data_IF_091091398045
#
_entry.id   IF_091091398045
#
_cell.length_a   1.000
_cell.length_b   1.000
_cell.length_c   1.000
_cell.angle_alpha   90.00
_cell.angle_beta   90.00
_cell.angle_gamma   90.00
#
_symmetry.space_group_name_H-M   'P 1'
#
loop_
_entity.id
_entity.type
_entity.pdbx_description
1 polymer ?
#
# COMPACT_ATOMS: atom_id res chain seq x y z
N UNK A 1 10.93 -5.30 2.06
CA UNK A 1 11.16 -6.30 1.50
C UNK A 1 12.11 -6.05 0.12
N UNK A 2 12.92 -7.06 -0.55
CA UNK A 2 13.64 -6.65 -1.73
C UNK A 2 12.57 -7.57 -2.79
N UNK A 3 11.27 -8.20 -2.62
CA UNK A 3 10.62 -9.22 -3.36
C UNK A 3 9.27 -8.57 -3.70
N UNK A 4 9.61 -7.36 -4.61
CA UNK A 4 8.26 -6.74 -5.13
C UNK A 4 7.38 -7.87 -5.78
N UNK A 5 6.16 -7.77 -5.90
CA UNK A 5 5.15 -8.17 -6.73
C UNK A 5 4.67 -9.59 -5.83
N UNK A 6 5.25 -10.14 -4.77
CA UNK A 6 4.89 -10.93 -4.17
C UNK A 6 4.12 -11.01 -2.97
N UNK A 7 3.80 -9.85 -1.90
CA UNK A 7 3.32 -9.78 -1.17
C UNK A 7 1.94 -9.86 -1.16
N UNK A 8 1.18 -9.32 -2.27
CA UNK A 8 -0.68 -9.87 -2.39
C UNK A 8 -0.60 -10.91 -2.42
N UNK A 9 0.39 -11.90 -3.25
CA UNK A 9 0.43 -13.25 -3.92
C UNK A 9 -0.20 -14.22 -2.38
N UNK A 10 1.16 -14.27 -1.71
CA UNK A 10 0.64 -14.69 -0.42
C UNK A 10 -0.24 -14.38 0.62
N UNK A 11 -0.71 -12.91 0.39
CA UNK A 11 -1.69 -12.34 1.01
C UNK A 11 -2.98 -12.92 0.75
N UNK A 12 -3.23 -13.48 -0.70
CA UNK A 12 -4.25 -14.09 -0.94
C UNK A 12 -4.56 -15.46 -0.86
N UNK A 13 -3.30 -16.19 -0.74
CA UNK A 13 -3.28 -17.77 -0.33
C UNK A 13 -3.61 -17.49 1.25
N UNK A 14 -3.23 -16.84 1.57
CA UNK A 14 -3.42 -16.61 3.13
C UNK A 14 -4.79 -16.66 3.49
N UNK A 15 -5.52 -15.77 3.12
CA UNK A 15 -7.17 -14.85 2.87
C UNK A 15 -7.79 -16.44 2.32
N UNK A 16 -7.43 -17.06 1.06
CA UNK A 16 -8.16 -18.25 0.87
C UNK A 16 -8.04 -19.19 1.75
N UNK A 17 -7.29 -19.57 2.55
CA UNK A 17 -6.95 -20.85 3.08
C UNK A 17 -7.60 -20.09 4.70
N UNK A 18 -7.80 -18.98 4.72
CA UNK A 18 -8.58 -18.85 6.31
C UNK A 18 -10.22 -19.22 6.02
N UNK A 19 -10.39 -18.80 4.67
CA UNK A 19 -12.22 -19.06 4.03
C UNK A 19 -12.30 -20.05 3.99
N UNK A 20 -11.45 -21.21 3.21
CA UNK A 20 -12.10 -22.50 3.19
C UNK A 20 -12.35 -23.47 4.28
N UNK A 21 -10.96 -22.74 5.82
CA UNK A 21 -10.73 -23.83 6.60
C UNK A 21 -12.21 -22.86 7.90
N UNK A 22 -13.36 -21.49 7.52
CA UNK A 22 -13.95 -20.95 7.96
C UNK A 22 -13.43 -20.35 9.30
N UNK A 23 -11.66 -19.72 9.02
CA UNK A 23 -11.52 -19.41 10.06
C UNK A 23 -11.39 -17.75 10.09
N UNK A 24 -12.12 -16.80 11.03
CA UNK A 24 -12.06 -15.52 11.58
C UNK A 24 -11.18 -14.44 11.32
N UNK A 25 -11.46 -13.15 10.50
CA UNK A 25 -10.27 -12.30 10.56
C UNK A 25 -9.98 -12.08 9.43
N UNK A 26 -9.74 -11.01 8.96
CA UNK A 26 -8.77 -10.60 7.80
C UNK A 26 -7.64 -10.80 7.57
N UNK A 27 -7.07 -10.79 6.15
CA UNK A 27 -5.29 -10.30 5.83
C UNK A 27 -5.12 -8.94 5.35
N UNK A 28 -4.42 -8.21 5.79
CA UNK A 28 -3.68 -6.99 5.79
C UNK A 28 -2.47 -7.22 4.72
N UNK A 29 -2.29 -6.72 3.86
CA UNK A 29 -1.38 -6.75 2.72
C UNK A 29 -0.74 -4.96 2.63
N UNK A 30 0.54 -4.71 2.91
CA UNK A 30 1.04 -3.49 2.74
C UNK A 30 1.49 -3.43 1.08
N UNK A 31 1.56 -2.80 0.44
CA UNK A 31 2.19 -2.55 -0.77
C UNK A 31 2.54 -0.88 -2.01
N UNK A 32 3.13 -1.20 -2.29
CA UNK A 32 4.05 0.43 -2.49
C UNK A 32 3.42 0.40 -3.96
N UNK A 33 3.27 1.98 -4.36
CA UNK A 33 3.13 2.23 -5.54
C UNK A 33 3.96 1.85 -7.19
N UNK A 34 5.15 1.40 -6.95
CA UNK A 34 6.52 1.11 -7.29
C UNK A 34 6.27 -0.33 -7.75
N UNK A 35 5.28 -1.37 -7.03
CA UNK A 35 4.82 -2.95 -6.98
C UNK A 35 3.81 -3.03 -7.77
N UNK A 36 3.25 -1.55 -7.75
CA UNK A 36 2.20 -1.45 -9.16
C UNK A 36 2.65 -2.23 -10.55
N UNK A 37 3.84 -1.97 -10.72
CA UNK A 37 4.77 -2.09 -11.85
C UNK A 37 4.73 -4.03 -11.96
N UNK A 38 4.47 -4.35 -11.46
CA UNK A 38 4.50 -6.27 -10.84
C UNK A 38 3.15 -6.69 -11.78
N UNK A 39 4.07 -7.48 -12.71
CA UNK A 39 2.41 -8.20 -13.34
C UNK A 39 1.99 -9.42 -12.11
N UNK A 40 2.51 -9.82 -11.18
CA UNK A 40 2.03 -10.76 -10.49
C UNK A 40 0.93 -10.17 -9.79
N UNK A 41 1.00 -8.65 -9.07
CA UNK A 41 0.60 -7.85 -8.33
C UNK A 41 -1.33 -7.91 -9.27
N UNK A 42 -0.98 -7.98 -10.41
CA UNK A 42 -2.76 -7.98 -10.74
C UNK A 42 -2.93 -9.08 -11.27
N UNK A 43 -2.27 -10.56 -11.90
CA UNK A 43 -2.35 -11.90 -11.81
C UNK A 43 -3.54 -12.18 -10.08
N UNK A 44 -2.96 -12.02 -9.24
CA UNK A 44 -3.20 -11.81 -7.57
C UNK A 44 -4.43 -11.26 -7.39
N UNK A 45 -4.69 -10.21 -8.11
CA UNK A 45 -5.74 -9.23 -7.93
C UNK A 45 -6.94 -9.79 -8.45
N UNK A 46 -6.59 -10.35 -9.69
CA UNK A 46 -7.70 -11.60 -10.75
C UNK A 46 -8.11 -12.24 -9.56
N UNK A 47 -7.61 -12.90 -9.41
CA UNK A 47 -7.66 -14.37 -8.46
C UNK A 47 -8.45 -13.85 -7.25
N UNK A 48 -7.67 -12.85 -6.61
CA UNK A 48 -8.33 -12.46 -5.41
C UNK A 48 -10.11 -12.15 -5.85
N UNK A 49 -10.26 -11.42 -6.71
CA UNK A 49 -11.32 -11.38 -6.96
C UNK A 49 -12.92 -12.69 -7.41
N UNK A 50 -12.12 -13.03 -8.08
CA UNK A 50 -12.58 -14.40 -8.41
C UNK A 50 -13.10 -15.51 -7.76
N UNK A 51 -12.25 -15.22 -6.55
CA UNK A 51 -12.74 -16.06 -5.48
C UNK A 51 -13.17 -15.29 -4.09
N UNK A 52 -13.79 -14.45 -4.19
CA UNK A 52 -14.31 -13.37 -3.33
C UNK A 52 -13.71 -13.60 -1.93
N UNK A 53 -12.51 -12.95 -2.15
CA UNK A 53 -11.67 -12.87 -1.09
C UNK A 53 -11.76 -11.60 -0.28
N UNK A 54 -13.04 -11.92 0.03
CA UNK A 54 -13.88 -10.53 1.46
C UNK A 54 -13.22 -10.20 2.54
N UNK A 55 -11.98 -11.07 2.82
CA UNK A 55 -11.04 -11.27 3.94
C UNK A 55 -9.49 -10.54 3.36
N UNK A 56 -9.55 -10.16 2.45
CA UNK A 56 -8.48 -9.56 2.04
C UNK A 56 -8.61 -7.94 2.23
N UNK A 57 -7.53 -7.51 2.26
CA UNK A 57 -7.43 -5.73 2.69
C UNK A 57 -5.94 -5.51 2.13
N UNK A 58 -5.52 -5.07 0.81
CA UNK A 58 -4.64 -4.43 0.49
C UNK A 58 -4.25 -3.13 0.74
N UNK A 59 -3.42 -2.57 1.33
CA UNK A 59 -3.26 -0.95 1.72
C UNK A 59 -2.09 -0.34 0.76
N UNK A 60 -2.21 0.29 -0.21
CA UNK A 60 -1.09 1.03 -1.20
C UNK A 60 -0.66 1.67 -0.69
N UNK A 61 0.41 2.43 0.02
CA UNK A 61 1.65 3.31 0.24
C UNK A 61 2.12 3.84 -1.28
N UNK A 62 0.63 5.13 -1.87
CA UNK A 62 0.78 5.41 -2.88
C UNK A 62 1.72 6.96 -2.70
N UNK A 63 3.09 6.79 -2.26
CA UNK A 63 3.97 8.29 -2.39
C UNK A 63 4.86 8.54 -3.58
N UNK A 64 3.80 8.29 -4.81
CA UNK A 64 4.24 8.49 -5.89
C UNK A 64 6.01 8.65 -6.33
N UNK A 65 6.25 7.47 -5.41
CA UNK A 65 8.16 7.49 -5.81
C UNK A 65 8.44 5.88 -6.50
N UNK A 66 9.33 5.18 -6.42
CA UNK A 66 9.85 4.07 -6.58
C UNK A 66 11.02 3.96 -6.38
N UNK A 67 12.05 2.91 -6.97
CA UNK A 67 13.43 3.20 -6.81
C UNK A 67 14.19 4.32 -7.64
N UNK A 68 13.68 4.20 -8.64
CA UNK A 68 14.62 4.53 -9.42
C UNK A 68 14.16 5.89 -9.82
N UNK A 69 12.78 6.77 -9.37
CA UNK A 69 12.26 8.02 -9.38
C UNK A 69 10.48 7.73 -9.39
N UNK A 70 10.28 8.92 -9.87
CA UNK A 70 8.86 8.95 -9.89
C UNK A 70 7.97 8.27 -10.73
N UNK A 71 6.75 7.18 -10.03
CA UNK A 71 5.92 6.43 -10.28
C UNK A 71 5.81 7.03 -11.51
N UNK A 72 5.03 8.33 -11.85
CA UNK A 72 4.47 8.29 -13.21
C UNK A 72 5.26 8.58 -14.29
N UNK A 73 6.67 8.86 -13.93
CA UNK A 73 7.70 9.08 -14.68
C UNK A 73 8.14 8.04 -15.64
N UNK A 74 8.22 7.03 -14.69
CA UNK A 74 9.33 5.38 -15.13
C UNK A 74 8.14 4.84 -15.81
N UNK A 75 6.45 4.55 -14.81
CA UNK A 75 5.70 3.97 -15.62
C UNK A 75 4.22 4.22 -15.17
N UNK A 76 3.49 5.00 -16.09
CA UNK A 76 2.44 5.34 -15.09
C UNK A 76 1.40 4.42 -14.80
N UNK A 77 0.83 4.24 -13.42
CA UNK A 77 0.03 3.42 -13.11
C UNK A 77 -1.38 4.12 -13.05
N UNK A 78 -1.19 5.15 -13.51
CA UNK A 78 -3.00 6.17 -13.02
C UNK A 78 -3.82 5.86 -14.62
N UNK A 79 -5.14 5.70 -14.36
CA UNK A 79 -5.91 6.11 -12.81
C UNK A 79 -5.87 4.73 -11.94
N UNK A 80 -5.55 4.74 -10.69
CA UNK A 80 -4.57 3.39 -9.89
C UNK A 80 -5.96 2.73 -9.54
N UNK A 81 -6.89 3.61 -8.71
CA UNK A 81 -8.45 3.72 -8.33
C UNK A 81 -9.33 2.99 -9.56
N UNK A 82 -9.71 3.28 -10.69
CA UNK A 82 -10.38 2.90 -11.54
C UNK A 82 -9.61 1.42 -12.25
N UNK A 83 -8.46 1.45 -11.95
CA UNK A 83 -7.94 -0.07 -12.18
C UNK A 83 -8.50 -1.18 -11.56
N UNK A 84 -8.41 -0.70 -10.31
CA UNK A 84 -8.01 -1.67 -8.81
C UNK A 84 -9.78 -1.87 -9.35
N UNK A 85 -11.08 -1.13 -9.13
CA UNK A 85 -12.57 -1.22 -9.70
C UNK A 85 -12.62 -2.06 -10.70
N UNK A 86 -12.23 -2.06 -11.69
CA UNK A 86 -12.16 -2.99 -13.25
C UNK A 86 -12.05 -4.43 -12.90
N UNK A 87 -10.46 -4.85 -11.87
CA UNK A 87 -10.39 -5.77 -11.04
C UNK A 87 -11.83 -6.07 -10.06
N UNK A 88 -12.34 -5.75 -9.98
CA UNK A 88 -13.74 -6.05 -8.97
C UNK A 88 -13.16 -5.78 -7.71
N UNK A 89 -12.50 -5.43 -7.22
CA UNK A 89 -12.01 -4.72 -6.09
C UNK A 89 -13.31 -3.61 -5.48
N UNK A 90 -13.03 -3.50 -4.39
CA UNK A 90 -13.89 -2.37 -3.90
C UNK A 90 -12.80 -1.43 -3.11
N UNK A 91 -12.71 -0.01 -3.71
CA UNK A 91 -11.57 1.04 -3.34
C UNK A 91 -12.16 1.93 -2.67
N UNK A 92 -11.43 2.10 -1.97
CA UNK A 92 -11.34 3.76 -1.04
C UNK A 92 -10.15 4.30 -0.89
N UNK A 93 -10.19 5.99 -1.14
CA UNK A 93 -8.66 6.58 -0.96
C UNK A 93 -8.48 7.72 -0.10
N UNK A 94 -7.68 7.73 0.76
CA UNK A 94 -7.57 8.12 2.04
C UNK A 94 -6.15 9.23 2.04
N UNK A 95 -6.18 10.42 2.31
CA UNK A 95 -4.62 11.02 3.66
C UNK A 95 -4.03 9.83 4.10
N UNK A 96 -3.07 9.30 3.89
CA UNK A 96 -2.08 8.36 4.03
C UNK A 96 -1.14 8.53 5.83
N UNK A 97 -1.08 9.96 5.12
CA UNK A 97 0.13 10.70 6.48
C UNK A 97 -1.28 11.45 8.15
N UNK A 98 -2.63 10.63 7.85
CA UNK A 98 -3.02 10.64 8.86
C UNK A 98 -4.00 9.72 9.49
N UNK A 99 -3.82 9.55 10.76
CA UNK A 99 -4.33 8.18 11.27
C UNK A 99 -5.85 8.07 11.59
N UNK A 100 -6.15 9.43 11.45
CA UNK A 100 -7.79 9.81 11.79
C UNK A 100 -8.34 9.04 10.27
N UNK A 101 -7.48 9.63 8.86
CA UNK A 101 -7.53 9.12 8.21
C UNK A 101 -7.83 7.54 7.45
N UNK A 102 -6.77 7.01 6.99
CA UNK A 102 -6.53 5.50 7.31
C UNK A 102 -7.34 4.55 8.81
N UNK A 103 -7.71 5.34 9.84
CA UNK A 103 -8.53 4.53 10.40
C UNK A 103 -10.03 4.66 10.56
N UNK A 104 -10.32 6.12 9.66
CA UNK A 104 -11.61 5.77 9.18
C UNK A 104 -11.86 4.95 7.89
N UNK A 105 -11.25 4.94 7.10
CA UNK A 105 -11.53 3.87 5.86
C UNK A 105 -11.09 2.59 6.24
N UNK A 106 -10.35 2.24 7.13
CA UNK A 106 -10.35 0.78 7.48
C UNK A 106 -11.76 0.73 7.99
N UNK A 107 -12.04 1.25 8.91
CA UNK A 107 -13.75 0.95 9.53
C UNK A 107 -14.91 1.10 8.24
N UNK A 108 -14.40 1.81 7.20
CA UNK A 108 -15.49 2.05 6.71
C UNK A 108 -16.01 0.71 5.48
N UNK A 109 -14.31 0.37 4.89
CA UNK A 109 -14.04 -0.67 3.85
C UNK A 109 -14.41 -2.05 4.57
N UNK A 110 -14.21 -2.10 5.44
CA UNK A 110 -14.42 -3.60 6.19
C UNK A 110 -15.89 -3.97 6.56
N UNK A 111 -17.10 -2.56 6.13
CA UNK A 111 -18.44 -2.78 6.29
C UNK A 111 -18.97 -3.89 5.06
N UNK A 112 -17.67 -3.51 3.45
CA UNK A 112 -18.06 -4.36 2.69
C UNK A 112 -17.89 -5.90 3.14
N UNK A 113 -18.87 -6.62 2.50
CA UNK A 113 -18.71 -8.20 2.90
C UNK A 113 -18.77 -9.19 1.68
N UNK A 114 -18.02 -8.47 0.58
CA UNK A 114 -18.76 -9.06 -0.86
C UNK A 114 -17.16 -9.65 -1.54
N UNK A 115 -16.34 -8.61 -1.88
CA UNK A 115 -15.39 -7.89 -2.71
C UNK A 115 -14.14 -8.11 -1.81
N UNK A 116 -12.71 -7.96 -2.50
CA UNK A 116 -11.34 -8.06 -1.82
C UNK A 116 -11.50 -6.77 -1.71
N UNK A 117 -10.24 -5.97 -0.93
CA UNK A 117 -10.97 -4.95 -1.08
C UNK A 117 -9.02 -4.17 -0.57
N UNK A 118 -9.56 -2.23 -1.12
CA UNK A 118 -7.59 -1.75 -1.37
C UNK A 118 -7.88 -0.23 -0.87
N UNK A 119 -7.13 0.34 -0.16
CA UNK A 119 -6.84 1.36 0.19
C UNK A 119 -6.13 1.68 -0.28
N UNK A 120 -5.70 2.93 -1.29
CA UNK A 120 -5.08 4.05 -1.53
C UNK A 120 -4.87 5.26 -0.65
N UNK A 121 -3.38 4.97 -0.37
CA UNK A 121 -3.46 5.78 0.98
C UNK A 121 -2.09 6.96 0.44
N UNK A 122 -2.70 7.69 -0.10
CA UNK A 122 -1.79 8.96 -0.39
C UNK A 122 -0.74 9.55 0.97
N UNK A 123 0.37 9.59 0.36
CA UNK A 123 1.51 9.61 1.36
C UNK A 123 2.38 10.65 0.88
N UNK A 124 3.45 11.04 1.66
CA UNK A 124 4.75 11.93 1.43
C UNK A 124 5.77 10.99 1.09
N UNK A 125 6.44 11.00 1.03
CA UNK A 125 8.04 10.33 0.69
C UNK A 125 8.55 10.88 1.75
N UNK A 126 9.12 10.35 2.96
CA UNK A 126 9.71 10.80 4.24
C UNK A 126 9.06 12.17 4.99
N UNK A 127 7.68 11.83 5.10
CA UNK A 127 6.95 12.70 6.11
C UNK A 127 7.67 12.76 7.25
N UNK A 128 7.42 14.37 7.70
CA UNK A 128 7.88 14.61 9.14
C UNK A 128 9.50 15.14 8.89
N UNK A 129 10.13 14.67 8.26
CA UNK A 129 11.60 15.35 7.68
C UNK A 129 12.07 15.97 6.61
N UNK A 130 11.95 17.42 6.69
CA UNK A 130 11.81 18.15 5.79
C UNK A 130 13.03 17.77 4.63
N UNK A 131 14.31 17.93 5.10
CA UNK A 131 15.22 17.26 3.55
C UNK A 131 14.92 16.19 3.38
N UNK A 132 14.02 14.98 4.05
CA UNK A 132 13.81 13.60 3.39
C UNK A 132 12.36 13.98 2.14
N UNK A 133 11.61 14.88 2.52
CA UNK A 133 10.06 14.97 2.13
C UNK A 133 10.59 15.20 0.10
N UNK A 134 9.93 14.22 -0.45
CA UNK A 134 10.31 14.17 -1.57
C UNK A 134 11.19 14.18 -2.77
N UNK A 135 12.05 13.65 -1.72
CA UNK A 135 13.30 13.45 -2.06
C UNK A 135 13.62 11.79 -2.68
N UNK A 136 13.70 11.40 -3.64
CA UNK A 136 14.06 9.58 -4.03
C UNK A 136 15.80 9.17 -3.73
N UNK A 137 16.43 10.14 -2.93
CA UNK A 137 17.78 10.19 -3.52
C UNK A 137 17.59 8.76 -1.49
N UNK A 138 16.67 9.03 -0.80
CA UNK A 138 16.03 8.55 0.52
C UNK A 138 15.85 7.09 0.46
N UNK A 139 15.65 6.99 -0.83
CA UNK A 139 15.74 5.26 -1.48
C UNK A 139 16.09 4.15 -0.68
N UNK A 140 17.78 4.56 -0.83
CA UNK A 140 18.70 3.76 -0.66
C UNK A 140 19.63 4.27 0.52
N UNK A 141 19.76 5.69 0.91
CA UNK A 141 20.63 6.23 1.79
C UNK A 141 20.28 6.07 3.13
N UNK A 142 21.19 6.35 4.43
CA UNK A 142 21.41 6.21 5.33
C UNK A 142 21.43 7.29 6.09
N UNK A 143 20.50 8.09 6.86
CA UNK A 143 20.96 9.44 7.37
C UNK A 143 22.72 9.57 8.17
N UNK A 144 22.99 10.82 7.94
CA UNK A 144 24.45 10.88 8.65
C UNK A 144 24.05 11.35 10.13
N UNK A 145 24.66 10.89 11.09
CA UNK A 145 24.81 11.13 12.33
C UNK A 145 23.95 12.65 12.66
N UNK A 146 24.53 13.92 12.05
CA UNK A 146 23.56 15.32 11.87
C UNK A 146 22.24 15.39 11.63
N UNK A 147 22.38 14.27 10.42
CA UNK A 147 20.90 14.28 10.12
C UNK A 147 20.04 13.74 10.63
N UNK A 148 20.40 12.36 11.28
CA UNK A 148 19.77 11.83 12.30
C UNK A 148 19.39 12.49 13.88
N UNK A 149 20.40 13.32 14.00
CA UNK A 149 19.66 14.21 15.15
C UNK A 149 18.76 15.10 15.01
N UNK A 150 19.19 15.88 13.86
CA UNK A 150 18.02 16.61 13.22
C UNK A 150 16.44 15.97 12.78
N UNK A 151 16.89 15.11 12.37
CA UNK A 151 15.42 13.97 12.01
C UNK A 151 14.94 13.81 13.35
N UNK A 152 15.34 13.65 14.39
CA UNK A 152 14.95 13.66 15.94
C UNK A 152 14.42 14.65 16.52
N UNK A 153 14.74 16.05 16.08
CA UNK A 153 14.28 17.50 16.46
C UNK A 153 12.64 17.62 15.80
N UNK A 154 13.19 17.28 14.41
CA UNK A 154 12.08 17.76 13.81
C UNK A 154 10.62 16.68 14.10
N UNK A 155 10.63 15.22 14.25
CA UNK A 155 10.02 14.36 14.50
C UNK A 155 9.47 14.27 16.28
N UNK A 156 10.07 15.22 16.99
CA UNK A 156 10.20 15.24 18.61
C UNK A 156 10.30 13.85 19.32
N UNK A 157 11.38 13.35 18.38
CA UNK A 157 11.44 11.69 19.62
C UNK A 157 13.02 12.15 20.78
N UNK A 158 12.62 11.72 21.77
CA UNK A 158 13.74 11.76 22.73
C UNK A 158 14.95 10.86 22.25
#
# INVERSE_FOLDING_TARGET
TGSLGHGLSFGSGMAHAKKINKNKGSIFVLVSDGEMNCGSVWESALLSSKLNLNNLIAIVDYNKFQATGKSNEILNIKPLNRKWQSFGWDVIECNGNSHKSITSSIKKILKNKDKPKIIISHTIKGKGVDFMENDNNWHYRSPTNEELKLSKVQLKIK
#
